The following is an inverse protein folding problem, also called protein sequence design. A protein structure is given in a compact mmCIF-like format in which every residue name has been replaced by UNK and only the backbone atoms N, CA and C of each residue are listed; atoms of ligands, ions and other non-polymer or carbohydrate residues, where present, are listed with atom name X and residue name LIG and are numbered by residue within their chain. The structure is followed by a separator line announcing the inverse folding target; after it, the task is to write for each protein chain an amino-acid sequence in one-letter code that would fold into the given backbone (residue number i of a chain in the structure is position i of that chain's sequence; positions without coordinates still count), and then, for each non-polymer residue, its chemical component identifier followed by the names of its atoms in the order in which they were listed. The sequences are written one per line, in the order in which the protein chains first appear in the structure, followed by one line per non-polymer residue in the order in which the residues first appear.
data_IF_461594203159
#
_entry.id   IF_461594203159
#
_cell.length_a   1.000
_cell.length_b   1.000
_cell.length_c   1.000
_cell.angle_alpha   90.00
_cell.angle_beta   90.00
_cell.angle_gamma   90.00
#
_symmetry.space_group_name_H-M   'P 1'
#
loop_
_entity.id
_entity.type
_entity.pdbx_description
1 polymer ?
#
# COMPACT_ATOMS: atom_id res chain seq x y z
N UNK A 1 -5.00 11.70 2.80
CA UNK A 1 -5.07 11.20 1.57
C UNK A 1 -5.98 12.35 0.76
N UNK A 2 -6.28 12.16 -0.37
CA UNK A 2 -7.01 13.47 -1.10
C UNK A 2 -8.15 12.81 -1.19
N UNK A 3 -9.17 13.65 -1.03
CA UNK A 3 -10.79 13.48 -0.48
C UNK A 3 -11.54 13.05 -1.76
N UNK A 4 -11.01 13.28 -3.58
CA UNK A 4 -11.41 13.16 -4.35
C UNK A 4 -11.53 11.10 -4.47
N UNK A 5 -10.53 10.80 -3.93
CA UNK A 5 -9.75 9.47 -3.84
C UNK A 5 -11.15 8.36 -3.65
N UNK A 6 -12.01 8.49 -2.32
CA UNK A 6 -12.96 8.24 -1.50
C UNK A 6 -14.36 8.36 -2.27
N UNK A 7 -14.26 9.42 -2.76
CA UNK A 7 -15.73 9.75 -3.71
C UNK A 7 -15.51 8.80 -4.74
N UNK A 8 -14.29 8.58 -5.63
CA UNK A 8 -14.18 8.12 -6.92
C UNK A 8 -14.72 6.67 -6.73
N UNK A 9 -13.90 5.87 -5.30
CA UNK A 9 -14.04 4.43 -4.97
C UNK A 9 -15.14 4.49 -4.36
N UNK A 10 -16.38 4.84 -4.02
CA UNK A 10 -17.71 4.63 -3.77
C UNK A 10 -18.19 4.54 -4.66
N UNK A 11 -18.02 5.71 -5.28
CA UNK A 11 -18.70 5.72 -6.32
C UNK A 11 -18.80 4.49 -7.79
N UNK A 12 -17.55 3.62 -8.02
CA UNK A 12 -17.10 2.48 -8.64
C UNK A 12 -17.79 1.95 -7.59
N UNK A 13 -18.14 1.17 -6.24
CA UNK A 13 -18.63 0.35 -5.45
C UNK A 13 -19.78 0.53 -6.01
N UNK A 14 -20.50 1.74 -5.74
CA UNK A 14 -22.10 1.65 -5.81
C UNK A 14 -22.67 1.59 -7.11
N UNK A 15 -21.85 1.62 -8.61
CA UNK A 15 -21.87 0.87 -9.51
C UNK A 15 -21.67 -0.29 -10.20
N UNK A 16 -21.26 -1.02 -8.88
CA UNK A 16 -21.19 -2.66 -8.92
C UNK A 16 -19.22 -3.40 -9.06
N UNK A 17 -18.83 -2.30 -8.94
CA UNK A 17 -17.69 -3.09 -8.57
C UNK A 17 -17.28 -3.67 -7.45
N UNK A 18 -16.43 -5.17 -7.33
CA UNK A 18 -16.30 -5.80 -6.45
C UNK A 18 -15.35 -5.20 -5.28
N UNK A 19 -13.88 -4.74 -5.87
CA UNK A 19 -12.72 -4.26 -5.42
C UNK A 19 -12.43 -3.41 -6.47
N UNK A 20 -11.63 -2.03 -5.24
CA UNK A 20 -10.79 -1.24 -5.42
C UNK A 20 -9.40 -1.06 -5.34
N UNK A 21 -8.73 -1.48 -6.53
CA UNK A 21 -7.27 -1.18 -6.73
C UNK A 21 -6.08 -0.08 -6.97
N UNK A 22 -5.89 0.85 -5.96
CA UNK A 22 -5.09 2.22 -6.04
C UNK A 22 -3.99 1.84 -6.52
N UNK A 23 -3.42 2.77 -6.86
CA UNK A 23 -1.34 2.66 -6.93
C UNK A 23 -1.19 4.46 -7.20
N UNK A 24 0.38 4.48 -8.37
CA UNK A 24 1.03 5.68 -7.53
C UNK A 24 1.36 6.27 -6.84
N UNK A 25 1.05 6.28 -5.33
CA UNK A 25 1.16 6.78 -4.84
C UNK A 25 2.29 7.16 -3.72
N UNK A 26 3.03 6.22 -3.95
CA UNK A 26 4.60 5.59 -4.03
C UNK A 26 4.53 5.02 -1.91
N UNK A 27 3.51 5.18 -1.63
CA UNK A 27 3.74 4.63 -0.57
C UNK A 27 1.99 3.89 -0.35
N UNK A 28 2.06 2.64 0.86
CA UNK A 28 0.82 1.84 0.90
C UNK A 28 -0.34 3.04 1.55
N UNK A 29 -1.51 3.22 1.00
CA UNK A 29 -2.02 3.97 1.29
C UNK A 29 -3.54 2.98 2.06
N UNK A 30 -4.50 3.78 3.34
CA UNK A 30 -5.60 3.01 3.73
C UNK A 30 -6.52 1.96 2.93
N UNK A 31 -6.64 0.66 3.09
CA UNK A 31 -7.72 -0.04 3.44
C UNK A 31 -8.94 0.11 3.56
N UNK A 32 -9.80 0.69 3.17
CA UNK A 32 -11.01 0.53 3.76
C UNK A 32 -11.92 -0.57 3.35
N UNK A 33 -12.95 -1.31 3.95
CA UNK A 33 -13.93 -2.15 3.69
C UNK A 33 -15.25 -1.16 3.27
N UNK A 34 -16.09 -0.75 2.21
CA UNK A 34 -17.24 -0.13 2.39
C UNK A 34 -18.22 -1.09 1.31
N UNK A 35 -19.49 -1.20 2.13
CA UNK A 35 -19.99 -2.22 1.91
C UNK A 35 -20.04 -3.76 1.55
N UNK A 36 -19.43 -4.21 2.21
CA UNK A 36 -18.14 -5.40 2.32
C UNK A 36 -17.50 -5.77 1.04
N UNK A 37 -17.34 -4.31 0.44
CA UNK A 37 -16.22 -4.36 -0.71
C UNK A 37 -14.83 -4.00 -0.21
N UNK A 38 -13.71 -4.00 -0.58
CA UNK A 38 -12.36 -3.82 -0.60
C UNK A 38 -11.82 -2.60 -0.96
N UNK A 39 -11.16 -1.62 -0.50
CA UNK A 39 -10.72 -0.40 -1.09
C UNK A 39 -9.21 -0.51 -0.52
N UNK A 40 -8.26 -0.71 -1.72
CA UNK A 40 -6.75 -0.05 -1.50
C UNK A 40 -7.02 1.05 -2.07
N UNK A 41 -6.45 1.85 -1.31
CA UNK A 41 -6.45 3.60 -1.77
C UNK A 41 -4.95 3.79 -2.48
N UNK A 42 -3.75 2.71 -1.90
CA UNK A 42 -2.20 2.73 -2.94
C UNK A 42 -1.58 1.13 -2.15
N UNK A 43 -1.46 0.11 -3.52
CA UNK A 43 -0.50 -0.75 -2.87
C UNK A 43 0.86 -0.45 -3.23
N UNK A 44 1.15 1.13 -3.51
CA UNK A 44 2.83 1.30 -3.38
C UNK A 44 3.41 0.48 -4.57
N UNK A 45 4.67 0.87 -3.85
CA UNK A 45 5.38 0.02 -5.36
C UNK A 45 5.64 -1.56 -5.06
N UNK A 46 5.67 -2.05 -6.12
CA UNK A 46 6.28 -2.92 -6.62
C UNK A 46 7.68 -3.73 -6.69
N UNK A 47 8.36 -2.94 -7.53
CA UNK A 47 9.95 -2.62 -8.06
C UNK A 47 9.94 -1.50 -8.74
N UNK A 48 11.14 -0.97 -8.06
CA UNK A 48 11.26 0.89 -8.38
C UNK A 48 12.47 1.30 -7.89
N UNK A 49 13.14 1.80 -8.88
CA UNK A 49 14.30 2.75 -8.68
C UNK A 49 14.28 3.54 -9.57
N UNK A 50 15.01 4.91 -9.12
CA UNK A 50 15.08 6.01 -10.05
C UNK A 50 16.72 6.44 -10.20
N UNK A 51 17.35 5.29 -10.66
CA UNK A 51 19.09 5.76 -10.83
C UNK A 51 19.29 6.95 -11.71
N UNK A 52 18.63 7.76 -12.41
CA UNK A 52 19.54 8.65 -12.82
C UNK A 52 18.60 9.93 -12.38
N UNK A 53 19.61 10.87 -12.04
CA UNK A 53 19.30 12.15 -11.76
C UNK A 53 18.46 12.39 -13.38
N UNK A 54 17.53 13.74 -13.68
CA UNK A 54 17.01 14.24 -14.64
C UNK A 54 17.81 15.50 -15.30
N UNK A 55 18.17 15.32 -16.76
CA UNK A 55 19.45 15.99 -16.70
C UNK A 55 19.72 17.56 -16.27
N UNK A 56 18.12 18.10 -15.64
CA UNK A 56 17.91 19.22 -14.97
C UNK A 56 18.30 19.54 -13.63
N UNK A 57 18.47 18.35 -13.14
CA UNK A 57 18.97 18.10 -11.57
C UNK A 57 20.53 18.59 -11.22
N UNK A 58 20.82 19.18 -10.23
CA UNK A 58 22.28 19.99 -10.01
C UNK A 58 22.19 19.16 -8.63
N UNK A 59 21.50 18.48 -8.50
CA UNK A 59 21.94 17.82 -7.14
C UNK A 59 21.43 16.02 -7.23
N UNK A 60 21.99 15.18 -6.14
CA UNK A 60 22.08 13.86 -6.17
C UNK A 60 20.23 13.26 -5.93
N UNK A 61 20.28 12.25 -6.90
CA UNK A 61 18.48 12.00 -6.87
C UNK A 61 17.60 11.77 -5.55
N UNK A 62 18.46 11.10 -4.39
CA UNK A 62 17.78 11.17 -3.31
C UNK A 62 17.86 12.82 -2.55
N UNK A 63 18.53 13.55 -3.04
CA UNK A 63 18.46 15.15 -2.32
C UNK A 63 17.76 15.96 -2.68
N UNK A 64 17.21 15.36 -4.54
CA UNK A 64 16.76 16.37 -5.41
C UNK A 64 14.94 15.77 -4.77
N UNK A 65 14.73 14.28 -4.51
CA UNK A 65 13.64 13.97 -3.81
C UNK A 65 13.08 14.46 -2.33
N UNK A 66 13.85 14.41 -1.61
CA UNK A 66 13.79 14.72 -0.67
C UNK A 66 13.27 16.60 -0.63
N UNK A 67 13.58 17.19 -1.45
CA UNK A 67 13.23 18.68 -1.85
C UNK A 67 12.01 18.78 -2.24
N UNK A 68 11.53 17.82 -3.72
CA UNK A 68 10.45 17.93 -4.17
C UNK A 68 9.23 17.20 -3.66
N UNK A 69 9.94 16.30 -2.56
CA UNK A 69 8.40 15.89 -2.68
C UNK A 69 8.34 16.00 -0.97
N UNK A 70 9.14 17.18 -0.25
CA UNK A 70 8.90 17.58 1.06
C UNK A 70 9.00 16.26 2.13
N UNK A 71 9.79 15.30 1.86
CA UNK A 71 9.62 14.27 2.70
C UNK A 71 10.85 13.52 2.70
N UNK A 72 11.18 13.07 4.57
CA UNK A 72 12.36 12.53 4.87
C UNK A 72 12.96 11.40 4.56
N UNK A 73 14.05 11.07 3.60
CA UNK A 73 14.28 10.09 2.67
C UNK A 73 15.02 9.12 3.44
N UNK A 74 15.05 7.64 3.07
CA UNK A 74 15.66 6.56 3.55
C UNK A 74 17.47 6.38 3.19
N UNK A 75 18.65 6.69 3.70
CA UNK A 75 19.78 6.67 3.55
C UNK A 75 20.33 5.56 2.66
N UNK A 76 19.75 4.42 3.29
CA UNK A 76 19.99 2.86 2.94
C UNK A 76 19.16 2.59 1.08
N UNK A 77 18.22 3.84 0.90
CA UNK A 77 17.81 3.70 -0.48
C UNK A 77 17.63 4.83 -1.33
N UNK A 78 18.92 5.27 -1.55
CA UNK A 78 19.26 6.49 -2.51
C UNK A 78 18.61 6.62 -3.79
N UNK A 79 18.00 4.73 -4.22
CA UNK A 79 17.59 5.24 -5.86
C UNK A 79 15.75 5.15 -5.55
N UNK A 80 15.62 5.12 -4.15
CA UNK A 80 14.05 5.54 -3.99
C UNK A 80 13.48 6.85 -3.41
N UNK A 81 13.59 7.95 -4.26
CA UNK A 81 13.84 9.18 -3.69
C UNK A 81 11.84 10.01 -3.64
N UNK A 82 11.54 8.84 -2.82
CA UNK A 82 9.93 9.35 -2.55
C UNK A 82 9.48 9.21 -1.00
N UNK A 83 11.02 9.71 -0.25
CA UNK A 83 10.24 9.08 1.31
C UNK A 83 10.52 7.74 1.45
N UNK A 84 10.82 7.93 3.55
CA UNK A 84 11.08 6.80 3.98
C UNK A 84 10.44 5.64 3.81
N UNK A 85 9.26 5.62 3.63
CA UNK A 85 8.29 4.37 3.38
C UNK A 85 7.68 4.29 1.98
N UNK A 86 8.56 4.43 1.14
CA UNK A 86 8.27 4.39 0.11
C UNK A 86 8.42 2.79 -0.51
N UNK A 87 9.61 2.31 0.41
CA UNK A 87 10.28 1.02 0.12
C UNK A 87 8.64 -0.05 0.80
N UNK A 88 8.02 0.22 1.47
CA UNK A 88 6.33 -0.33 1.85
C UNK A 88 5.82 -1.03 0.77
N UNK A 89 5.30 -1.95 0.63
CA UNK A 89 4.64 -2.44 -0.28
C UNK A 89 3.30 -3.50 0.20
N UNK A 90 2.48 -3.57 -0.72
CA UNK A 90 1.66 -4.87 -0.48
C UNK A 90 1.33 -5.77 -1.90
N UNK A 91 0.94 -7.12 -2.12
CA UNK A 91 0.33 -7.66 -2.76
C UNK A 91 -0.97 -8.05 -2.63
N UNK A 92 -1.78 -7.46 -3.04
CA UNK A 92 -2.93 -7.66 -2.90
C UNK A 92 -3.43 -9.03 -3.64
N UNK A 93 -4.63 -9.87 -2.93
CA UNK A 93 -4.96 -11.20 -3.52
C UNK A 93 -6.48 -11.59 -3.50
N UNK A 94 -7.26 -11.06 -4.11
CA UNK A 94 -8.85 -11.53 -4.11
C UNK A 94 -8.55 -12.98 -5.06
N UNK A 95 -9.61 -13.71 -3.87
CA UNK A 95 -10.50 -14.62 -4.30
C UNK A 95 -12.04 -14.35 -4.59
N UNK A 96 -12.17 -14.90 -6.12
CA UNK A 96 -13.41 -14.36 -7.37
C UNK A 96 -14.18 -16.04 -6.90
N UNK A 97 -15.49 -15.90 -6.36
CA UNK A 97 -16.39 -17.08 -6.93
C UNK A 97 -17.75 -16.70 -8.00
N UNK A 98 -18.79 -17.44 -7.94
CA UNK A 98 -19.71 -16.81 -8.57
C UNK A 98 -20.25 -15.87 -8.90
N UNK A 99 -20.16 -14.99 -7.25
CA UNK A 99 -21.41 -13.98 -7.58
C UNK A 99 -19.85 -12.98 -7.25
N UNK A 100 -19.11 -12.76 -7.64
CA UNK A 100 -17.66 -12.17 -7.23
C UNK A 100 -17.01 -12.15 -6.60
N UNK A 101 -15.97 -10.98 -6.09
CA UNK A 101 -15.13 -11.15 -5.30
C UNK A 101 -15.47 -11.95 -3.91
N UNK A 102 -14.94 -12.97 -3.28
CA UNK A 102 -15.48 -14.36 -2.07
C UNK A 102 -14.35 -13.76 -0.83
N UNK A 103 -12.99 -13.34 -0.98
CA UNK A 103 -12.00 -12.87 0.17
C UNK A 103 -11.10 -12.20 -0.88
N UNK A 104 -10.40 -10.79 0.08
CA UNK A 104 -9.62 -10.60 -0.20
C UNK A 104 -8.48 -10.48 1.14
N UNK A 105 -7.45 -10.54 0.80
CA UNK A 105 -6.26 -10.38 1.58
C UNK A 105 -5.26 -9.89 0.99
N UNK A 106 -3.93 -9.02 1.54
CA UNK A 106 -2.77 -8.88 1.09
C UNK A 106 -1.30 -9.79 1.93
N UNK A 107 -0.14 -9.58 1.25
CA UNK A 107 1.03 -9.81 1.64
C UNK A 107 1.66 -8.55 2.16
N UNK A 108 1.82 -8.57 3.26
CA UNK A 108 2.68 -7.28 3.23
C UNK A 108 4.50 -7.78 2.90
N UNK A 109 4.37 -6.59 2.01
CA UNK A 109 6.05 -6.41 1.42
C UNK A 109 6.85 -5.24 1.92
N UNK A 110 8.31 -5.23 1.68
CA UNK A 110 9.45 -4.53 1.62
C UNK A 110 9.83 -4.44 0.02
N UNK A 111 10.51 -3.24 -0.37
CA UNK A 111 11.22 -3.55 -1.24
C UNK A 111 12.96 -3.61 -0.64
N UNK A 112 13.97 -4.75 -1.15
CA UNK A 112 14.84 -4.57 -0.70
C UNK A 112 16.29 -3.83 -0.69
N UNK A 113 17.11 -3.50 0.05
CA UNK A 113 18.18 -3.17 -0.36
C UNK A 113 18.80 -3.02 -1.79
N UNK A 114 18.59 -4.63 -2.44
CA UNK A 114 18.90 -4.20 -4.03
C UNK A 114 17.53 -4.11 -4.81
N UNK A 115 16.06 -3.43 -4.13
CA UNK A 115 15.36 -2.85 -4.46
C UNK A 115 14.79 -4.23 -5.35
N UNK A 116 14.60 -5.09 -4.88
CA UNK A 116 14.06 -5.92 -4.81
C UNK A 116 12.66 -6.25 -4.23
N UNK A 117 11.59 -6.58 -5.08
CA UNK A 117 10.28 -7.14 -4.03
C UNK A 117 10.59 -8.10 -2.90
N UNK A 118 9.81 -7.75 -1.42
CA UNK A 118 10.56 -9.10 -0.52
C UNK A 118 8.80 -9.35 -0.08
N UNK A 119 8.63 -10.70 -0.22
CA UNK A 119 7.47 -10.60 1.13
C UNK A 119 7.70 -10.92 2.14
N UNK A 120 7.63 -10.35 3.36
CA UNK A 120 7.64 -10.75 4.69
C UNK A 120 6.50 -11.84 4.97
N UNK A 121 7.09 -12.29 5.83
CA UNK A 121 6.65 -13.06 6.60
C UNK A 121 6.42 -13.80 8.34
N UNK A 122 5.40 -14.18 8.69
CA UNK A 122 5.05 -14.43 9.73
C UNK A 122 5.92 -14.46 10.99
N UNK A 123 6.15 -13.81 11.83
CA UNK A 123 7.23 -14.32 13.01
C UNK A 123 8.87 -13.46 12.36
N UNK A 124 8.18 -12.31 10.84
CA UNK A 124 9.66 -11.41 11.27
C UNK A 124 9.04 -10.14 11.86
N UNK A 125 10.22 -9.54 12.67
CA UNK A 125 9.40 -8.22 13.07
C UNK A 125 9.24 -7.21 12.01
N UNK A 126 9.47 -7.19 11.04
CA UNK A 126 9.21 -6.36 9.63
C UNK A 126 8.00 -6.19 9.24
N UNK A 127 7.32 -7.48 8.95
CA UNK A 127 5.60 -7.90 9.24
C UNK A 127 5.08 -7.54 10.26
N UNK A 128 5.23 -7.82 11.50
CA UNK A 128 4.66 -6.80 12.55
C UNK A 128 4.41 -5.37 12.20
N UNK A 129 5.49 -4.26 12.28
CA UNK A 129 5.84 -2.91 11.53
C UNK A 129 4.91 -2.94 10.49
N UNK A 130 5.01 -3.70 8.98
CA UNK A 130 3.86 -3.46 7.99
C UNK A 130 2.48 -3.41 8.74
N UNK A 131 1.95 -4.51 9.44
CA UNK A 131 0.49 -4.94 9.85
C UNK A 131 0.56 -3.02 10.95
N UNK A 132 0.83 -2.77 11.64
CA UNK A 132 1.22 -1.47 12.46
C UNK A 132 0.90 -0.37 11.77
N UNK A 133 2.08 -0.35 10.75
CA UNK A 133 1.99 0.73 9.63
C UNK A 133 0.11 0.82 8.58
N UNK A 134 -0.09 -0.53 8.56
CA UNK A 134 -1.22 -0.91 7.69
C UNK A 134 -3.13 -0.29 8.63
N UNK A 135 -2.83 -0.32 9.72
CA UNK A 135 -3.66 0.09 10.94
C UNK A 135 -3.37 1.61 10.78
N UNK A 136 -2.64 1.87 11.32
CA UNK A 136 -2.30 3.44 11.38
C UNK A 136 -2.67 3.84 10.16
N UNK A 137 -2.12 3.87 8.98
CA UNK A 137 -2.95 4.25 7.68
C UNK A 137 -4.17 4.05 7.14
N UNK A 138 -4.89 3.15 8.06
CA UNK A 138 -6.37 3.16 7.91
C UNK A 138 -7.49 3.48 8.84
N UNK A 139 -7.00 4.24 9.93
CA UNK A 139 -7.24 5.05 11.03
C UNK A 139 -8.51 5.73 10.44
N UNK A 140 -10.15 5.62 10.60
CA UNK A 140 -10.77 6.75 10.40
C UNK A 140 -11.77 5.36 9.50
N UNK A 141 -11.17 4.59 8.66
CA UNK A 141 -12.05 3.85 7.68
C UNK A 141 -12.38 2.76 8.52
N UNK A 142 -13.34 2.08 7.91
CA UNK A 142 -14.28 1.07 8.12
C UNK A 142 -13.02 -0.73 8.07
N UNK A 143 -12.80 -0.90 8.67
CA UNK A 143 -11.37 -2.23 8.60
C UNK A 143 -11.18 -3.34 9.50
N UNK A 144 -11.34 -4.51 9.58
CA UNK A 144 -10.71 -5.48 9.87
C UNK A 144 -9.44 -5.87 9.27
N UNK A 145 -8.28 -5.59 10.20
CA UNK A 145 -7.29 -6.77 9.62
C UNK A 145 -6.86 -8.43 10.71
N UNK A 146 -7.07 -8.90 10.26
CA UNK A 146 -6.90 -10.89 10.52
C UNK A 146 -5.67 -11.36 9.86
N UNK A 147 -4.71 -11.56 10.71
CA UNK A 147 -3.76 -12.98 10.57
C UNK A 147 -4.24 -14.07 9.93
N UNK A 148 -3.26 -14.55 8.80
CA UNK A 148 -3.71 -15.69 8.38
C UNK A 148 -2.47 -16.51 7.76
N UNK A 149 -1.82 -16.95 8.68
CA UNK A 149 -0.30 -17.66 8.56
C UNK A 149 0.27 -15.88 7.99
N UNK A 150 1.13 -16.56 6.57
CA UNK A 150 1.62 -15.17 6.05
C UNK A 150 0.83 -14.00 5.49
N UNK A 151 0.02 -13.92 4.90
CA UNK A 151 -1.45 -13.33 4.53
C UNK A 151 -2.42 -12.21 5.68
N UNK A 152 -2.56 -11.05 5.49
CA UNK A 152 -3.30 -10.94 6.27
C UNK A 152 -5.12 -10.33 5.58
N UNK A 153 -5.95 -11.22 6.20
CA UNK A 153 -7.24 -10.80 5.70
C UNK A 153 -7.78 -9.44 6.04
N UNK A 154 -8.86 -9.35 5.23
CA UNK A 154 -9.72 -8.02 4.96
C UNK A 154 -10.76 -7.89 5.36
N UNK A 155 -11.37 -7.74 6.40
CA UNK A 155 -12.93 -7.76 6.42
C UNK A 155 -13.20 -6.42 6.95
N UNK A 156 -15.10 -6.28 7.28
CA UNK A 156 -15.46 -5.56 8.29
C UNK A 156 -15.46 -6.46 9.51
N UNK A 157 -15.88 -5.35 10.58
CA UNK A 157 -16.69 -5.99 11.92
C UNK A 157 -18.07 -6.56 11.46
N UNK A 158 -18.11 -7.82 12.11
CA UNK A 158 -19.06 -8.36 11.23
C UNK A 158 -20.31 -7.47 12.07
N UNK A 159 -21.36 -7.22 11.25
CA UNK A 159 -22.84 -6.24 11.45
C UNK A 159 -23.23 -7.78 12.74
N UNK A 160 -22.92 -6.81 13.95
CA UNK A 160 -24.18 -7.19 15.23
C UNK A 160 -25.76 -7.15 14.55
#
# INVERSE_FOLDING_TARGET
MADYQVIAAHACIDAGADLILGHHAHVPKAIEVYKGKAIFYSLSNFCMTKPFPSPRWSEAPWAHGALRNYTEQDADYPLLPYGRDAKRSLLAKAVFGNDGVSSVSYLPMLIDRQYRPEVLRAGDARFDDMLAYMEWASEGFEHVFTRRGDEILVTTSAAS
#
